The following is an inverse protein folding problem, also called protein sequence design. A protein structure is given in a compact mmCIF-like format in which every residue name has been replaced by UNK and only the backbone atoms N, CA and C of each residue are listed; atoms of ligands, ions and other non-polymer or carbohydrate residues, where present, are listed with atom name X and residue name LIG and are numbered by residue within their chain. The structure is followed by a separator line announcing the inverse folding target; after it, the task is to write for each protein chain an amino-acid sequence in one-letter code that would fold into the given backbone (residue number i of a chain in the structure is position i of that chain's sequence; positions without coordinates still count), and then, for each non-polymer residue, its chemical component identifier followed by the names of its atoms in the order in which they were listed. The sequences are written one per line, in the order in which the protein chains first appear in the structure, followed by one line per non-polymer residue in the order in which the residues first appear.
data_IF_694693520492
#
_entry.id   IF_694693520492
#
_cell.length_a   1.000
_cell.length_b   1.000
_cell.length_c   1.000
_cell.angle_alpha   90.00
_cell.angle_beta   90.00
_cell.angle_gamma   90.00
#
_symmetry.space_group_name_H-M   'P 1'
#
loop_
_entity.id
_entity.type
_entity.pdbx_description
1 polymer ?
#
# COMPACT_ATOMS: atom_id res chain seq x y z
N UNK A 1 -9.65 -5.14 -22.75
CA UNK A 1 -9.74 -4.99 -21.42
C UNK A 1 -9.22 -3.25 -21.07
N UNK A 2 -10.03 -2.64 -20.98
CA UNK A 2 -9.67 -1.36 -20.64
C UNK A 2 -8.68 -1.40 -19.01
N UNK A 3 -7.77 -0.35 -19.73
CA UNK A 3 -6.61 0.15 -18.41
C UNK A 3 -7.33 0.50 -16.89
N UNK A 4 -7.27 -0.45 -16.16
CA UNK A 4 -7.77 0.07 -14.89
C UNK A 4 -6.78 0.51 -14.26
N UNK A 5 -5.54 0.93 -14.40
CA UNK A 5 -4.57 1.36 -14.02
C UNK A 5 -4.60 3.09 -13.45
N UNK A 6 -4.88 3.34 -14.91
CA UNK A 6 -4.48 4.67 -15.10
C UNK A 6 -6.18 5.64 -14.77
N UNK A 7 -7.47 4.26 -14.22
CA UNK A 7 -8.31 4.53 -13.54
C UNK A 7 -7.93 5.01 -11.93
N UNK A 8 -7.29 4.34 -11.98
CA UNK A 8 -6.70 4.41 -10.01
C UNK A 8 -5.63 5.49 -9.86
N UNK A 9 -4.58 6.01 -10.79
CA UNK A 9 -3.75 6.99 -10.59
C UNK A 9 -4.22 8.55 -11.07
N UNK A 10 -5.11 9.00 -11.51
CA UNK A 10 -6.19 10.02 -11.93
C UNK A 10 -6.87 10.24 -10.80
N UNK A 11 -7.38 8.90 -9.89
CA UNK A 11 -8.41 9.42 -8.71
C UNK A 11 -7.39 10.10 -7.77
N UNK A 12 -6.59 8.89 -7.15
CA UNK A 12 -5.65 9.73 -5.86
C UNK A 12 -4.98 11.23 -6.77
N UNK A 13 -4.73 11.12 -7.40
CA UNK A 13 -3.44 12.70 -7.59
C UNK A 13 -5.42 13.38 -7.62
N UNK A 14 -6.38 13.34 -8.19
CA UNK A 14 -7.28 14.62 -8.05
C UNK A 14 -7.70 14.52 -6.64
N UNK A 15 -7.83 13.34 -5.81
CA UNK A 15 -8.12 13.83 -4.32
C UNK A 15 -7.36 14.13 -3.51
N UNK A 16 -5.93 14.15 -3.86
CA UNK A 16 -4.91 15.14 -3.61
C UNK A 16 -5.11 16.89 -3.56
N UNK A 17 -5.07 16.61 -4.99
CA UNK A 17 -5.28 17.92 -5.74
C UNK A 17 -6.24 18.85 -4.97
N UNK A 18 -7.88 18.26 -4.61
CA UNK A 18 -9.19 18.61 -3.65
C UNK A 18 -9.08 18.53 -1.92
N UNK A 19 -8.18 17.40 -1.80
CA UNK A 19 -7.29 17.96 -0.06
C UNK A 19 -6.97 18.95 0.07
N UNK A 20 -5.62 19.32 -0.90
CA UNK A 20 -4.80 20.30 -1.17
C UNK A 20 -6.04 21.95 -0.63
N UNK A 21 -6.67 21.73 -2.12
CA UNK A 21 -7.13 23.10 -2.02
C UNK A 21 -8.24 23.68 -1.27
N UNK A 22 -9.16 22.34 -0.75
CA UNK A 22 -10.21 22.42 0.52
C UNK A 22 -9.18 22.72 2.65
N UNK A 23 -8.75 21.54 2.35
CA UNK A 23 -7.95 21.32 4.05
C UNK A 23 -6.72 21.92 3.76
N UNK A 24 -5.70 21.55 3.25
CA UNK A 24 -4.46 22.01 3.09
C UNK A 24 -3.83 22.93 2.24
N UNK A 25 -4.57 23.82 2.70
CA UNK A 25 -3.96 25.17 1.74
C UNK A 25 -2.84 25.92 2.55
N UNK A 26 -1.89 26.26 1.62
CA UNK A 26 -0.34 25.94 2.32
C UNK A 26 0.08 26.91 3.58
N UNK A 27 -1.13 27.81 3.59
CA UNK A 27 -0.85 28.84 4.99
C UNK A 27 -0.65 28.10 6.60
N UNK A 28 -0.98 27.36 6.17
CA UNK A 28 -1.33 26.20 7.71
C UNK A 28 -2.66 26.96 8.34
N UNK A 29 -3.81 26.87 7.59
CA UNK A 29 -4.25 27.67 7.76
C UNK A 29 -5.53 26.50 8.30
N UNK A 30 -5.32 25.89 8.41
CA UNK A 30 -6.03 24.39 9.15
C UNK A 30 -6.14 24.69 10.86
N UNK A 31 -4.81 25.51 11.03
CA UNK A 31 -4.72 25.44 12.52
C UNK A 31 -5.61 26.55 13.34
N UNK A 32 -6.24 27.28 12.43
CA UNK A 32 -7.34 28.23 12.75
C UNK A 32 -8.76 27.68 13.06
N UNK A 33 -9.66 28.09 13.89
CA UNK A 33 -10.94 28.15 13.98
C UNK A 33 -11.90 29.17 13.15
N UNK A 34 -13.08 28.22 12.07
CA UNK A 34 -13.28 27.13 12.79
C UNK A 34 -13.16 25.77 11.91
N UNK A 35 -11.66 26.11 10.76
CA UNK A 35 -11.56 25.36 10.05
C UNK A 35 -10.43 23.73 11.12
N UNK A 36 -10.03 24.54 12.21
CA UNK A 36 -9.55 23.42 12.68
C UNK A 36 -10.14 22.35 13.22
N UNK A 37 -11.71 22.68 13.80
CA UNK A 37 -13.06 22.26 14.63
C UNK A 37 -13.59 21.51 13.13
N UNK A 38 -13.87 21.75 12.24
CA UNK A 38 -14.66 21.08 11.14
C UNK A 38 -13.33 19.61 10.38
N UNK A 39 -12.01 20.03 10.45
CA UNK A 39 -11.42 18.64 10.01
C UNK A 39 -11.31 17.92 11.40
N UNK A 40 -11.45 18.28 12.58
CA UNK A 40 -11.66 17.52 13.69
C UNK A 40 -12.89 16.13 13.88
N UNK A 41 -13.77 17.07 13.63
CA UNK A 41 -15.64 16.38 13.30
C UNK A 41 -15.34 15.49 11.84
N UNK A 42 -14.15 15.45 11.42
CA UNK A 42 -13.90 14.43 10.20
C UNK A 42 -13.09 13.36 10.41
N UNK A 43 -12.33 13.52 11.21
CA UNK A 43 -11.12 13.36 11.93
C UNK A 43 -11.95 11.92 12.98
N UNK A 44 -12.92 12.47 13.24
CA UNK A 44 -13.82 11.58 14.39
C UNK A 44 -14.17 9.98 13.59
N UNK A 45 -14.64 10.32 11.96
CA UNK A 45 -15.24 9.28 11.73
C UNK A 45 -14.13 7.56 11.24
N UNK A 46 -12.80 7.98 11.53
CA UNK A 46 -11.87 7.25 11.60
C UNK A 46 -11.82 6.72 12.85
N UNK A 47 -11.59 7.84 13.85
CA UNK A 47 -11.52 7.32 15.58
C UNK A 47 -11.75 7.97 16.17
N UNK A 48 -12.96 7.60 17.50
CA UNK A 48 -13.65 8.86 18.08
C UNK A 48 -12.71 9.32 19.50
N UNK A 49 -11.39 8.61 19.24
CA UNK A 49 -10.23 9.47 20.28
C UNK A 49 -9.57 10.26 19.86
N UNK A 50 -9.93 11.21 18.24
CA UNK A 50 -8.57 11.69 18.37
C UNK A 50 -8.74 12.97 19.07
N UNK A 51 -7.93 13.51 20.07
CA UNK A 51 -8.05 15.12 20.56
C UNK A 51 -8.18 16.28 19.41
N UNK A 52 -9.17 17.40 20.20
CA UNK A 52 -9.55 18.44 19.28
C UNK A 52 -8.41 19.81 19.09
N UNK A 53 -6.69 19.14 19.77
CA UNK A 53 -6.00 20.16 19.76
C UNK A 53 -5.41 20.95 18.58
N UNK A 54 -5.46 21.94 18.56
CA UNK A 54 -4.43 22.28 17.49
C UNK A 54 -3.25 21.56 17.04
N UNK A 55 -2.77 21.30 17.88
CA UNK A 55 -1.24 20.89 17.85
C UNK A 55 -1.19 19.02 17.47
N UNK A 56 -2.59 18.24 17.48
CA UNK A 56 -2.89 17.12 17.66
C UNK A 56 -3.56 17.03 15.82
N UNK A 57 -4.29 17.65 15.52
CA UNK A 57 -4.91 18.09 14.30
C UNK A 57 -3.53 18.17 13.04
N UNK A 58 -2.34 19.14 13.37
CA UNK A 58 -1.44 19.56 12.65
C UNK A 58 -0.50 18.28 12.64
N UNK A 59 -0.16 17.51 13.47
CA UNK A 59 0.28 16.49 13.62
C UNK A 59 -0.17 15.71 12.53
N UNK A 60 -1.63 15.44 12.73
CA UNK A 60 -2.43 14.41 11.84
C UNK A 60 -1.96 14.66 10.86
N UNK A 61 -2.29 15.83 10.17
CA UNK A 61 -1.93 16.72 8.82
C UNK A 61 -0.85 16.72 7.92
N UNK A 62 0.09 16.80 8.81
CA UNK A 62 0.88 16.87 8.20
C UNK A 62 1.74 15.31 7.64
N UNK A 63 1.44 14.19 8.44
CA UNK A 63 1.37 13.19 8.43
C UNK A 63 0.25 12.72 6.97
N UNK A 64 -0.51 12.68 7.14
CA UNK A 64 -1.58 12.66 5.76
C UNK A 64 -0.66 13.51 4.56
N UNK A 65 -0.24 14.44 4.90
CA UNK A 65 0.52 15.51 3.80
C UNK A 65 1.77 14.56 2.96
N UNK A 66 2.89 13.73 4.16
CA UNK A 66 3.55 13.30 3.50
C UNK A 66 3.04 12.14 2.78
N UNK A 67 1.81 11.73 3.65
CA UNK A 67 1.92 9.91 3.14
C UNK A 67 1.16 9.95 1.58
N UNK A 68 0.21 10.92 1.69
CA UNK A 68 -0.04 11.33 0.35
C UNK A 68 0.85 11.26 -0.92
N UNK A 69 1.70 12.58 -0.61
CA UNK A 69 2.94 12.53 -1.76
C UNK A 69 3.62 11.11 -2.23
N UNK A 70 3.84 10.10 -0.96
CA UNK A 70 4.74 8.99 -1.14
C UNK A 70 3.99 8.14 -2.25
N UNK A 71 2.63 8.01 -1.40
CA UNK A 71 1.92 6.82 -2.40
C UNK A 71 1.27 7.27 -4.18
N UNK A 72 1.22 8.40 -4.16
CA UNK A 72 1.02 9.41 -4.98
C UNK A 72 2.65 9.53 -6.15
N UNK A 73 3.46 9.82 -5.46
CA UNK A 73 4.73 9.56 -6.08
C UNK A 73 4.88 8.08 -6.84
N UNK A 74 4.68 7.42 -5.72
CA UNK A 74 4.76 5.80 -6.53
C UNK A 74 3.51 4.87 -7.21
N UNK A 75 2.39 5.79 -7.11
CA UNK A 75 1.50 5.06 -7.78
C UNK A 75 1.81 5.53 -9.61
N UNK A 76 2.32 6.79 -9.95
CA UNK A 76 2.00 7.85 -10.77
C UNK A 76 4.04 7.00 -11.45
N UNK A 77 4.70 6.41 -10.66
CA UNK A 77 5.94 5.92 -11.74
C UNK A 77 5.50 4.76 -12.65
N UNK A 78 5.35 5.47 -13.52
CA UNK A 78 4.60 4.30 -14.41
C UNK A 78 5.47 3.26 -15.19
N UNK A 79 7.10 3.37 -15.01
CA UNK A 79 7.84 3.11 -15.82
C UNK A 79 9.10 2.37 -14.77
N UNK A 80 8.76 1.70 -13.33
CA UNK A 80 9.77 2.05 -12.42
C UNK A 80 10.90 1.41 -12.42
N UNK A 81 12.22 2.24 -12.32
CA UNK A 81 13.04 1.56 -12.45
C UNK A 81 14.49 1.81 -11.69
N UNK A 82 15.75 1.04 -10.72
CA UNK A 82 16.90 1.59 -9.99
C UNK A 82 17.72 1.00 -10.65
N UNK A 83 18.46 1.48 -10.89
CA UNK A 83 20.17 1.18 -11.97
C UNK A 83 21.00 2.63 -12.49
N UNK A 84 21.53 2.41 -13.09
CA UNK A 84 22.76 2.68 -13.80
C UNK A 84 22.03 3.73 -15.02
N UNK A 85 23.18 4.22 -15.82
CA UNK A 85 22.21 4.57 -16.95
C UNK A 85 22.12 3.70 -18.55
N UNK A 86 22.78 2.23 -18.05
CA UNK A 86 22.04 1.42 -18.74
C UNK A 86 21.09 0.81 -18.01
N UNK A 87 19.75 0.91 -18.13
CA UNK A 87 18.99 -0.05 -17.17
C UNK A 87 19.07 -1.55 -18.10
N UNK A 88 19.31 -2.23 -17.25
CA UNK A 88 18.51 -3.68 -17.01
C UNK A 88 16.97 -3.78 -16.96
N UNK A 89 16.84 -5.59 -17.20
CA UNK A 89 15.48 -5.91 -16.95
C UNK A 89 15.35 -6.00 -15.27
N UNK A 90 16.87 -6.61 -15.02
CA UNK A 90 16.40 -6.24 -13.42
C UNK A 90 16.28 -5.01 -12.46
N UNK A 91 16.73 -3.66 -12.98
CA UNK A 91 16.38 -2.47 -12.72
C UNK A 91 15.12 -2.22 -12.60
N UNK A 92 14.60 -2.75 -13.91
CA UNK A 92 13.01 -2.22 -13.96
C UNK A 92 12.53 -3.24 -12.69
N UNK A 93 12.69 -4.82 -12.23
CA UNK A 93 12.01 -5.23 -11.78
C UNK A 93 12.59 -4.77 -10.17
N UNK A 94 13.57 -4.16 -10.04
CA UNK A 94 13.96 -3.34 -8.41
C UNK A 94 12.82 -2.36 -8.58
N UNK A 95 12.59 -1.41 -9.92
CA UNK A 95 11.79 -0.64 -9.84
C UNK A 95 10.13 -0.68 -8.97
N UNK A 96 9.76 -2.18 -9.88
CA UNK A 96 8.99 -2.44 -9.32
C UNK A 96 8.41 -3.09 -7.73
N UNK A 97 9.21 -3.21 -7.28
CA UNK A 97 9.35 -3.77 -5.83
C UNK A 97 9.58 -2.10 -4.81
N UNK A 98 10.16 -1.16 -5.44
CA UNK A 98 10.83 -0.18 -4.66
C UNK A 98 9.60 0.84 -4.80
N UNK A 99 8.70 0.99 -5.50
CA UNK A 99 7.49 1.50 -5.82
C UNK A 99 6.12 0.67 -5.20
N UNK A 100 6.22 -0.28 -4.73
CA UNK A 100 5.04 -1.13 -3.87
C UNK A 100 5.97 -0.77 -2.35
N UNK A 101 7.50 -0.61 -2.54
CA UNK A 101 7.51 -0.09 -0.77
C UNK A 101 7.41 1.13 -0.83
N UNK A 102 7.58 2.60 -1.51
CA UNK A 102 7.10 3.69 -1.34
C UNK A 102 5.64 3.91 -0.97
N UNK A 103 4.52 3.21 -1.96
CA UNK A 103 3.38 3.25 -2.17
C UNK A 103 2.51 2.46 -0.46
N UNK A 104 3.21 1.50 0.07
CA UNK A 104 3.32 0.62 1.51
C UNK A 104 3.51 1.86 2.13
N UNK A 105 4.96 2.81 2.12
CA UNK A 105 4.48 3.25 3.57
C UNK A 105 4.30 4.60 3.61
N UNK A 106 3.73 5.22 2.64
CA UNK A 106 3.08 6.19 2.31
C UNK A 106 1.60 5.77 2.93
N UNK A 107 1.01 4.92 2.54
CA UNK A 107 -0.61 3.99 2.98
C UNK A 107 -0.21 4.03 4.74
N UNK A 108 0.81 3.49 5.56
CA UNK A 108 1.11 3.12 6.23
C UNK A 108 1.18 5.09 7.20
N UNK A 109 1.93 5.62 6.81
CA UNK A 109 1.80 7.07 7.72
C UNK A 109 0.09 7.48 7.95
N UNK A 110 -0.17 7.62 6.30
CA UNK A 110 -1.73 8.11 6.10
C UNK A 110 -2.84 7.54 7.00
N UNK A 111 -2.75 6.00 7.46
CA UNK A 111 -4.02 5.45 7.92
C UNK A 111 -3.16 5.37 9.35
N UNK A 112 -1.84 5.30 10.01
CA UNK A 112 -2.01 5.67 11.21
C UNK A 112 -1.96 6.78 11.41
N UNK A 113 -1.85 8.02 10.71
CA UNK A 113 -2.94 9.90 11.32
C UNK A 113 -4.06 9.12 11.66
N UNK A 114 -4.31 8.79 10.31
CA UNK A 114 -6.07 8.97 10.34
C UNK A 114 -7.18 8.38 11.45
N UNK A 115 -6.44 6.63 11.61
CA UNK A 115 -6.83 5.84 12.99
C UNK A 115 -6.50 6.23 14.06
N UNK A 116 -5.13 7.00 14.58
CA UNK A 116 -4.95 8.11 15.61
C UNK A 116 -4.16 6.77 16.45
N UNK A 117 -2.91 6.62 15.52
CA UNK A 117 -2.38 4.92 15.69
C UNK A 117 -1.02 5.04 15.57
N UNK A 118 -0.40 6.14 15.85
CA UNK A 118 1.09 6.44 15.38
C UNK A 118 2.50 5.68 15.72
N UNK A 119 2.36 5.09 16.75
CA UNK A 119 3.52 3.68 17.34
C UNK A 119 3.12 2.72 17.06
N UNK A 120 4.79 2.13 16.40
CA UNK A 120 5.15 0.47 16.02
C UNK A 120 4.98 0.48 15.15
N UNK A 121 4.19 -0.96 14.83
CA UNK A 121 3.98 -1.26 13.14
C UNK A 121 2.48 -1.40 12.77
N UNK A 122 1.94 -0.88 11.96
CA UNK A 122 0.53 -1.03 11.56
C UNK A 122 -0.07 -2.51 12.03
N UNK A 123 -0.86 -2.13 12.32
CA UNK A 123 -1.49 -3.68 13.27
C UNK A 123 -2.76 -3.95 12.15
N UNK A 124 -2.80 -5.35 12.20
CA UNK A 124 -4.02 -5.59 11.21
C UNK A 124 -5.71 -5.27 11.44
N UNK A 125 -5.82 -4.96 12.65
CA UNK A 125 -7.05 -4.79 13.08
C UNK A 125 -7.50 -3.39 12.72
N UNK A 126 -6.46 -2.41 12.32
CA UNK A 126 -6.00 -0.99 12.38
C UNK A 126 -6.53 -0.92 10.72
N UNK A 127 -5.84 -1.66 10.31
CA UNK A 127 -6.24 -2.03 8.89
C UNK A 127 -7.77 -2.22 8.07
N UNK A 128 -8.05 -3.43 8.91
CA UNK A 128 -9.24 -3.61 8.69
C UNK A 128 -10.43 -2.29 8.82
N UNK A 129 -10.15 -1.90 10.22
CA UNK A 129 -11.00 -1.19 10.64
C UNK A 129 -10.90 -0.06 9.79
N UNK A 130 -9.79 0.72 9.14
CA UNK A 130 -9.87 1.86 7.98
C UNK A 130 -10.66 1.46 6.61
N UNK A 131 -10.05 0.35 6.21
CA UNK A 131 -10.65 0.08 4.53
C UNK A 131 -12.37 -0.37 4.59
N UNK A 132 -12.66 -0.50 6.44
CA UNK A 132 -14.59 -0.60 6.20
C UNK A 132 -14.42 0.51 6.06
N UNK A 133 -14.17 1.87 6.90
CA UNK A 133 -14.29 3.57 6.98
C UNK A 133 -14.28 3.67 5.55
N UNK A 134 -13.74 3.42 4.51
CA UNK A 134 -13.26 4.48 3.40
C UNK A 134 -14.08 3.60 2.18
N UNK A 135 -15.24 3.07 2.10
CA UNK A 135 -16.11 2.94 1.31
C UNK A 135 -15.93 2.63 0.24
N UNK A 136 -14.44 1.47 0.00
CA UNK A 136 -13.75 0.84 -1.29
C UNK A 136 -15.46 0.12 -2.35
N UNK A 137 -14.46 -0.15 -3.48
CA UNK A 137 -15.94 -0.61 -4.37
C UNK A 137 -15.59 -2.28 -4.08
N UNK A 138 -16.33 -2.90 -4.60
CA UNK A 138 -15.96 -4.64 -4.74
C UNK A 138 -14.47 -5.15 -5.12
N UNK A 139 -13.80 -5.44 -4.17
CA UNK A 139 -12.61 -5.75 -4.85
C UNK A 139 -12.05 -6.73 -6.03
N UNK A 140 -11.64 -6.39 -7.17
CA UNK A 140 -11.13 -6.67 -7.74
C UNK A 140 -10.25 -7.75 -7.62
N UNK A 141 -10.17 -9.36 -7.69
CA UNK A 141 -9.57 -10.48 -7.36
C UNK A 141 -8.23 -9.98 -8.43
N UNK A 142 -7.12 -10.16 -7.12
CA UNK A 142 -5.65 -10.22 -7.71
C UNK A 142 -4.90 -11.59 -8.06
N UNK A 143 -4.93 -11.76 -9.36
CA UNK A 143 -4.70 -12.91 -9.95
C UNK A 143 -3.34 -13.54 -9.36
N UNK A 144 -3.31 -15.07 -9.26
CA UNK A 144 -1.94 -15.69 -8.90
C UNK A 144 -1.00 -15.49 -9.71
N UNK A 145 0.30 -15.43 -9.54
CA UNK A 145 1.55 -15.88 -10.74
C UNK A 145 1.46 -17.09 -11.31
N UNK A 146 1.84 -16.65 -12.76
CA UNK A 146 1.38 -17.84 -13.40
C UNK A 146 2.14 -19.40 -13.42
N UNK A 147 1.32 -20.01 -13.11
CA UNK A 147 1.88 -21.38 -12.44
C UNK A 147 2.56 -22.65 -13.44
N UNK A 148 2.35 -22.35 -15.58
CA UNK A 148 3.24 -22.37 -15.86
C UNK A 148 4.27 -21.99 -16.55
N UNK A 149 4.33 -20.81 -16.01
CA UNK A 149 5.79 -19.94 -15.92
C UNK A 149 7.16 -19.80 -14.79
N UNK A 150 6.32 -20.36 -13.82
CA UNK A 150 7.34 -20.44 -12.86
C UNK A 150 8.62 -20.87 -13.01
N UNK A 151 9.72 -20.61 -13.09
CA UNK A 151 11.30 -21.21 -12.81
C UNK A 151 11.51 -21.14 -11.41
N UNK A 152 11.92 -22.95 -11.45
CA UNK A 152 12.43 -23.16 -10.57
C UNK A 152 11.89 -23.75 -8.81
N UNK A 153 10.40 -23.06 -8.96
CA UNK A 153 9.68 -22.93 -8.21
C UNK A 153 9.72 -24.31 -7.24
N UNK A 154 9.42 -25.44 -7.79
CA UNK A 154 9.41 -26.77 -7.14
C UNK A 154 10.57 -27.22 -6.52
N UNK A 155 11.80 -26.80 -7.29
CA UNK A 155 13.14 -26.66 -6.27
C UNK A 155 13.36 -26.34 -4.97
N UNK A 156 12.08 -25.55 -4.75
CA UNK A 156 11.82 -24.57 -3.03
C UNK A 156 10.92 -25.68 -2.39
N UNK A 157 9.71 -26.08 -3.14
CA UNK A 157 8.54 -27.14 -2.54
C UNK A 157 9.45 -28.14 -1.94
N UNK A 158 9.99 -28.43 -3.19
CA UNK A 158 10.67 -30.27 -2.79
C UNK A 158 11.50 -29.84 -1.38
N UNK A 159 12.09 -29.03 -1.04
CA UNK A 159 12.89 -28.87 0.33
C UNK A 159 11.33 -28.57 1.65
N UNK A 160 10.85 -27.88 1.82
CA UNK A 160 9.59 -27.70 2.96
C UNK A 160 8.46 -27.21 2.04
N UNK A 161 7.32 -27.29 2.62
CA UNK A 161 5.91 -26.42 2.17
C UNK A 161 6.33 -24.90 2.35
N UNK A 162 6.85 -24.49 3.55
CA UNK A 162 7.20 -22.77 4.04
C UNK A 162 8.17 -22.28 3.48
N UNK A 163 9.23 -23.25 2.35
CA UNK A 163 10.34 -22.92 2.42
C UNK A 163 10.46 -21.34 1.65
N UNK A 164 9.07 -21.17 0.81
CA UNK A 164 9.16 -19.89 0.07
C UNK A 164 9.14 -18.38 1.37
N UNK A 165 8.17 -18.79 2.38
CA UNK A 165 7.79 -17.67 3.00
C UNK A 165 9.16 -17.93 3.95
N UNK A 166 9.87 -18.86 4.33
CA UNK A 166 10.77 -18.51 4.99
C UNK A 166 11.98 -18.19 4.27
N UNK A 167 12.23 -17.98 3.08
CA UNK A 167 13.06 -17.21 2.23
C UNK A 167 13.03 -16.17 2.53
N UNK A 168 11.43 -15.56 2.36
CA UNK A 168 11.06 -13.89 2.23
C UNK A 168 11.32 -13.28 3.62
N UNK A 169 11.64 -14.02 4.78
CA UNK A 169 11.21 -13.37 6.00
C UNK A 169 9.97 -13.97 6.74
N UNK A 170 8.92 -14.28 6.19
CA UNK A 170 8.07 -14.41 6.69
C UNK A 170 7.98 -15.35 8.43
N UNK A 171 7.82 -14.46 9.22
CA UNK A 171 7.69 -15.39 10.51
C UNK A 171 5.88 -15.64 11.07
N UNK A 172 4.89 -14.98 11.06
CA UNK A 172 3.75 -15.05 11.10
C UNK A 172 2.97 -16.20 10.57
N UNK A 173 2.59 -17.27 11.25
CA UNK A 173 1.62 -18.46 10.30
C UNK A 173 0.71 -17.90 9.65
N UNK A 174 0.08 -16.71 9.48
CA UNK A 174 -1.07 -16.39 8.85
C UNK A 174 -0.84 -15.76 7.58
N UNK A 175 0.81 -15.32 7.76
CA UNK A 175 1.43 -14.71 6.56
C UNK A 175 1.63 -15.59 5.73
N UNK A 176 2.27 -17.32 6.35
CA UNK A 176 2.74 -17.78 5.69
C UNK A 176 2.07 -18.45 4.85
N UNK A 177 0.80 -18.94 5.57
CA UNK A 177 -0.87 -19.34 4.73
C UNK A 177 -1.18 -18.44 3.50
N UNK A 178 -1.05 -17.31 3.98
CA UNK A 178 -1.35 -16.25 2.50
C UNK A 178 -0.25 -16.56 1.65
N UNK A 179 1.12 -16.11 1.89
CA UNK A 179 2.43 -16.74 0.37
C UNK A 179 1.76 -17.86 0.16
N UNK A 180 1.76 -19.15 0.11
CA UNK A 180 1.16 -20.34 -0.02
C UNK A 180 -0.40 -20.17 -0.23
N UNK A 181 -1.06 -19.72 -0.39
CA UNK A 181 -2.19 -19.49 -1.23
C UNK A 181 -1.89 -18.70 -2.55
N UNK A 182 -1.39 -17.65 -2.31
CA UNK A 182 -1.51 -16.89 -3.33
C UNK A 182 -0.11 -17.38 -4.54
N UNK A 183 0.74 -17.58 -3.87
CA UNK A 183 1.92 -18.30 -4.76
C UNK A 183 2.28 -19.68 -5.00
N UNK A 184 1.95 -20.69 -4.20
CA UNK A 184 2.01 -22.00 -4.53
C UNK A 184 0.76 -22.52 -4.66
N UNK A 185 0.00 -22.54 -4.05
CA UNK A 185 -1.98 -22.84 -4.55
C UNK A 185 -2.26 -21.92 -5.82
N UNK A 186 -1.50 -20.73 -6.20
CA UNK A 186 -1.78 -20.27 -7.67
C UNK A 186 -3.42 -19.45 -7.35
N UNK A 187 -3.87 -19.64 -6.10
CA UNK A 187 -5.14 -18.58 -5.83
C UNK A 187 -5.27 -17.52 -5.83
N UNK A 188 -6.40 -16.76 -6.21
CA UNK A 188 -6.61 -15.55 -6.46
C UNK A 188 -7.07 -14.83 -4.97
N UNK A 189 -5.97 -13.91 -4.77
CA UNK A 189 -6.56 -13.05 -3.49
C UNK A 189 -8.35 -11.90 -3.81
N UNK A 190 -8.98 -12.14 -2.72
CA UNK A 190 -10.22 -11.75 -3.37
C UNK A 190 -10.91 -11.01 -1.79
N UNK A 191 -10.06 -10.30 -1.55
CA UNK A 191 -10.30 -9.22 -0.33
C UNK A 191 -9.22 -8.06 -0.65
N UNK A 192 -9.37 -6.77 0.29
CA UNK A 192 -8.90 -5.36 -0.03
C UNK A 192 -7.88 -6.16 1.52
N UNK A 193 -8.54 -7.03 2.25
CA UNK A 193 -7.36 -7.19 3.29
C UNK A 193 -6.01 -7.74 3.27
N UNK A 194 -6.14 -8.83 2.86
CA UNK A 194 -5.47 -10.21 2.11
C UNK A 194 -4.79 -9.45 0.98
N UNK A 195 -4.96 -8.56 0.34
CA UNK A 195 -4.33 -7.48 -0.72
C UNK A 195 -3.04 -6.40 0.28
N UNK A 196 -3.75 -5.66 1.39
CA UNK A 196 -3.09 -5.34 2.05
C UNK A 196 -1.72 -6.15 2.75
N UNK A 197 -2.21 -6.84 3.31
CA UNK A 197 -1.60 -7.85 3.99
C UNK A 197 -0.78 -8.44 3.21
N UNK A 198 -0.52 -8.89 2.11
CA UNK A 198 0.24 -9.14 0.76
C UNK A 198 1.24 -8.24 0.35
N UNK A 199 0.91 -6.94 0.83
CA UNK A 199 1.91 -5.62 0.30
C UNK A 199 2.57 -5.88 1.26
N UNK A 200 2.13 -5.84 2.32
CA UNK A 200 3.51 -5.76 3.51
C UNK A 200 4.39 -6.51 3.94
N UNK A 201 3.65 -7.71 3.23
CA UNK A 201 4.93 -8.66 3.12
C UNK A 201 6.05 -8.78 2.27
N UNK A 202 5.36 -8.14 1.17
CA UNK A 202 6.40 -8.13 -0.61
C UNK A 202 6.90 -6.78 -0.18
N UNK A 203 6.57 -5.74 0.70
CA UNK A 203 7.58 -4.74 1.35
C UNK A 203 8.45 -4.81 2.09
N UNK A 204 8.23 -5.76 3.03
CA UNK A 204 9.07 -6.24 4.29
C UNK A 204 10.20 -7.44 3.46
N UNK A 205 9.38 -8.12 2.63
CA UNK A 205 11.05 -9.20 2.10
C UNK A 205 11.52 -8.21 0.86
N UNK A 206 10.86 -7.33 0.23
CA UNK A 206 11.82 -6.45 -0.72
C UNK A 206 12.97 -4.86 0.32
N UNK A 207 12.63 -4.49 1.05
CA UNK A 207 13.18 -3.49 2.06
C UNK A 207 14.16 -4.75 2.86
N UNK A 208 13.86 -5.64 2.91
CA UNK A 208 15.19 -5.85 3.77
C UNK A 208 16.02 -7.21 3.19
N UNK A 209 15.81 -6.83 1.66
CA UNK A 209 16.42 -7.81 0.82
C UNK A 209 16.02 -9.55 0.95
N UNK A 210 15.48 -9.32 1.31
CA UNK A 210 14.96 -11.16 1.43
C UNK A 210 14.51 -11.35 -0.40
N UNK A 211 14.03 -10.40 -1.04
CA UNK A 211 13.08 -10.70 -2.36
C UNK A 211 14.33 -10.51 -2.74
N UNK A 212 14.84 -11.04 -4.00
CA UNK A 212 15.69 -10.54 -5.15
C UNK A 212 14.77 -10.21 -6.46
N UNK A 213 15.30 -9.10 -7.17
CA UNK A 213 14.64 -8.89 -8.48
C UNK A 213 14.81 -10.27 -9.42
N UNK A 214 15.91 -11.57 -9.50
CA UNK A 214 15.22 -12.51 -9.65
C UNK A 214 14.12 -12.86 -9.29
N UNK A 215 13.89 -13.05 -8.15
CA UNK A 215 12.95 -13.94 -7.89
C UNK A 215 11.56 -13.59 -7.97
N UNK A 216 11.56 -12.10 -8.14
CA UNK A 216 10.36 -11.22 -9.41
C UNK A 216 10.32 -11.55 -10.01
N UNK A 217 11.90 -12.24 -11.63
CA UNK A 217 11.30 -12.68 -12.39
C UNK A 217 10.51 -14.19 -12.43
N UNK A 218 11.65 -14.71 -11.87
CA UNK A 218 11.47 -16.25 -11.70
C UNK A 218 10.40 -16.69 -11.54
N UNK A 219 9.70 -16.11 -10.22
CA UNK A 219 8.01 -16.33 -9.62
C UNK A 219 7.21 -15.54 -10.05
N UNK A 220 7.47 -14.87 -11.89
CA UNK A 220 6.18 -13.48 -12.39
C UNK A 220 5.43 -12.95 -11.15
N UNK A 221 6.14 -12.21 -10.45
CA UNK A 221 5.76 -11.48 -9.06
C UNK A 221 5.67 -10.19 -9.50
N UNK A 222 5.33 -9.67 -11.26
CA UNK A 222 6.08 -8.06 -11.18
C UNK A 222 4.56 -7.66 -11.57
N UNK A 223 3.36 -8.52 -12.45
CA UNK A 223 2.15 -7.68 -12.08
C UNK A 223 1.65 -7.32 -10.98
N UNK A 224 1.40 -8.71 -10.28
CA UNK A 224 0.98 -8.37 -8.41
C UNK A 224 1.90 -7.60 -7.97
N UNK A 225 2.73 -7.47 -7.87
CA UNK A 225 3.59 -6.04 -7.12
C UNK A 225 2.94 -4.58 -7.66
N UNK A 226 2.92 -4.74 -8.69
CA UNK A 226 2.21 -3.94 -9.66
C UNK A 226 0.69 -3.30 -8.61
N UNK A 227 -0.26 -3.99 -9.40
CA UNK A 227 -1.40 -4.20 -8.92
C UNK A 227 -1.47 -3.84 -7.45
N UNK A 228 -1.14 -4.45 -6.37
CA UNK A 228 -0.37 -4.40 -4.77
C UNK A 228 -0.36 -2.63 -4.53
N UNK A 229 0.93 -2.13 -5.33
CA UNK A 229 0.65 -0.92 -5.35
C UNK A 229 -0.09 0.44 -5.52
N UNK A 230 -0.71 -0.27 -6.54
CA UNK A 230 -2.16 0.88 -6.93
C UNK A 230 -3.28 0.47 -6.34
N UNK A 231 -3.53 -0.50 -5.66
CA UNK A 231 -4.40 -0.72 -5.09
C UNK A 231 -4.25 -0.42 -3.39
N UNK A 232 -3.04 0.05 -2.97
CA UNK A 232 -2.81 0.61 -2.24
C UNK A 232 -3.04 2.68 -2.31
N UNK A 233 -2.92 2.70 -3.73
CA UNK A 233 -3.41 4.06 -3.77
C UNK A 233 -4.93 4.38 -3.87
N UNK A 234 -5.62 3.39 -3.98
CA UNK A 234 -7.14 3.40 -4.35
C UNK A 234 -7.88 3.28 -2.72
N UNK A 235 -7.08 2.97 -1.40
CA UNK A 235 -7.34 2.54 -0.40
C UNK A 235 -7.48 3.79 -0.01
N UNK A 236 -6.15 4.42 -0.24
CA UNK A 236 -5.77 5.66 0.25
C UNK A 236 -6.57 6.78 0.00
N UNK A 237 -7.34 7.32 -1.33
CA UNK A 237 -7.83 7.98 -2.39
C UNK A 237 -9.22 7.65 -1.31
N UNK A 238 -9.88 6.80 -1.65
CA UNK A 238 -11.39 6.50 -0.83
C UNK A 238 -11.28 6.63 0.73
N UNK A 239 -9.99 6.56 1.43
CA UNK A 239 -10.04 7.11 2.60
C UNK A 239 -9.61 8.48 2.72
N UNK A 240 -9.48 9.31 1.77
CA UNK A 240 -9.41 10.42 1.95
C UNK A 240 -10.26 11.17 1.49
N UNK A 241 -10.83 11.10 0.61
CA UNK A 241 -12.59 11.42 0.68
C UNK A 241 -13.36 11.69 1.33
N UNK A 242 -13.16 11.19 2.95
CA UNK A 242 -13.93 11.53 3.90
C UNK A 242 -13.36 12.14 4.77
N UNK A 243 -12.00 12.80 4.01
CA UNK A 243 -11.85 14.28 4.53
C UNK A 243 -12.03 15.62 4.20
N UNK A 244 -12.33 15.25 2.54
CA UNK A 244 -12.81 16.36 1.50
C UNK A 244 -14.30 16.79 2.07
#
# INVERSE_FOLDING_TARGET
MTDTSTHNQDNLTNISKILWDNVLKPDNSWKYNPKCSEIHQKLLHFNPNHPDTPEHIDKVLKCVIRGVRLTEEAINWNEPSIGGEKLTVYDKLRGVQWRLVIAYIGFEITTKALMNSFEGVLKSNIIMTFIKQSNLPNYNPLISPNPKKKENLDKWLAKDEDAIAEFLGVISPKDKQLIKHWIVQSNSISSWEEAVQLARIFRNASAHGFLSAKKVRDWQLKPGLSILADNLGEIMAAGLEKLI
#
